data_IF_502960020285
#
_entry.id   IF_502960020285
#
_cell.length_a   1.000
_cell.length_b   1.000
_cell.length_c   1.000
_cell.angle_alpha   90.00
_cell.angle_beta   90.00
_cell.angle_gamma   90.00
#
_symmetry.space_group_name_H-M   'P 1'
#
loop_
_entity.id
_entity.type
_entity.pdbx_description
1 polymer ?
#
# COMPACT_ATOMS: atom_id res chain seq x y z
N UNK A 1 -10.78 -1.52 20.54
CA UNK A 1 -12.37 -2.34 19.88
C UNK A 1 -13.22 -3.37 20.69
N UNK A 2 -14.21 -3.23 20.36
CA UNK A 2 -15.31 -3.81 21.31
C UNK A 2 -15.56 -5.39 21.01
N UNK A 3 -16.06 -6.21 21.49
CA UNK A 3 -15.87 -7.53 21.47
C UNK A 3 -17.40 -8.07 20.43
N UNK A 4 -17.12 -8.84 19.37
CA UNK A 4 -17.78 -9.10 18.75
C UNK A 4 -18.46 -7.79 17.54
N UNK A 5 -17.34 -7.27 16.67
CA UNK A 5 -17.66 -6.39 16.06
C UNK A 5 -16.26 -6.36 15.27
N UNK A 6 -17.02 -6.97 14.06
CA UNK A 6 -15.47 -7.20 12.86
C UNK A 6 -15.70 -5.47 12.28
N UNK A 7 -16.50 -4.69 12.17
CA UNK A 7 -16.29 -3.53 11.69
C UNK A 7 -15.21 -2.55 12.77
N UNK A 8 -14.89 -3.01 13.31
CA UNK A 8 -13.99 -2.21 14.37
C UNK A 8 -12.72 -1.52 13.82
N UNK A 9 -11.84 -3.08 13.28
CA UNK A 9 -10.45 -3.03 13.05
C UNK A 9 -10.35 -3.27 11.27
N UNK A 10 -11.30 -2.64 10.43
CA UNK A 10 -11.36 -3.15 8.81
C UNK A 10 -9.59 -3.29 8.26
N UNK A 11 -9.11 -2.26 8.13
CA UNK A 11 -7.79 -2.49 8.02
C UNK A 11 -6.78 -3.48 8.96
N UNK A 12 -6.76 -3.84 9.65
CA UNK A 12 -6.20 -4.76 10.06
C UNK A 12 -6.60 -6.18 9.26
N UNK A 13 -8.05 -6.31 9.52
CA UNK A 13 -8.81 -7.92 8.43
C UNK A 13 -8.37 -8.18 7.41
N UNK A 14 -8.28 -6.55 6.73
CA UNK A 14 -7.86 -6.38 5.06
C UNK A 14 -6.66 -6.70 5.07
N UNK A 15 -5.48 -7.19 5.93
CA UNK A 15 -4.33 -7.09 6.19
C UNK A 15 -3.98 -8.39 6.06
N UNK A 16 -4.67 -8.75 7.19
CA UNK A 16 -5.22 -10.69 7.40
C UNK A 16 -5.03 -11.36 6.44
N UNK A 17 -6.40 -10.83 6.11
CA UNK A 17 -6.58 -11.27 4.62
C UNK A 17 -5.91 -11.41 3.41
N UNK A 18 -4.98 -10.73 2.73
CA UNK A 18 -3.52 -10.59 2.14
C UNK A 18 -2.90 -11.77 2.61
N UNK A 19 -2.84 -11.85 3.64
CA UNK A 19 -1.94 -12.53 4.39
C UNK A 19 -1.98 -14.23 4.07
N UNK A 20 -3.35 -14.61 4.66
CA UNK A 20 -4.12 -16.00 4.36
C UNK A 20 -3.94 -16.38 3.03
N UNK A 21 -4.28 -15.06 1.95
CA UNK A 21 -4.84 -15.72 0.83
C UNK A 21 -3.74 -15.32 -0.15
N UNK A 22 -2.30 -15.58 0.27
CA UNK A 22 -1.35 -15.80 -0.33
C UNK A 22 -0.85 -17.68 -0.91
N UNK A 23 -0.72 -17.62 -2.00
CA UNK A 23 -0.65 -19.10 -2.33
C UNK A 23 0.21 -19.85 -1.29
N UNK A 24 1.55 -19.20 -1.30
CA UNK A 24 2.61 -19.62 -0.11
C UNK A 24 1.73 -19.93 1.20
N UNK A 25 1.11 -19.46 1.23
CA UNK A 25 0.22 -19.09 2.79
C UNK A 25 0.33 -20.66 3.28
N UNK A 26 0.98 -21.61 4.24
CA UNK A 26 0.58 -22.80 4.49
C UNK A 26 -0.88 -23.31 5.48
N UNK A 27 -1.40 -24.50 4.98
CA UNK A 27 -2.61 -24.88 5.59
C UNK A 27 -2.25 -24.64 6.88
N UNK A 28 -0.89 -25.16 8.00
CA UNK A 28 -0.60 -24.92 9.16
C UNK A 28 0.85 -24.86 9.26
N UNK A 29 0.90 -24.31 10.28
CA UNK A 29 2.82 -24.00 10.35
C UNK A 29 3.40 -25.21 11.19
N UNK A 30 4.55 -25.80 11.00
CA UNK A 30 5.22 -26.94 11.82
C UNK A 30 5.01 -26.44 12.93
N UNK A 31 5.42 -25.44 13.49
CA UNK A 31 6.12 -24.92 14.60
C UNK A 31 5.78 -23.22 14.82
N UNK A 32 5.98 -23.12 16.14
CA UNK A 32 5.94 -21.11 15.91
C UNK A 32 7.38 -20.65 15.44
N UNK A 33 8.69 -20.96 15.13
CA UNK A 33 9.63 -20.58 14.23
C UNK A 33 9.01 -20.67 13.03
N UNK A 34 8.77 -21.51 12.49
CA UNK A 34 8.00 -21.87 11.04
C UNK A 34 7.39 -20.16 10.70
N UNK A 35 6.16 -20.32 11.56
CA UNK A 35 5.18 -19.15 11.53
C UNK A 35 5.90 -17.47 11.33
N UNK A 36 6.98 -17.29 12.40
CA UNK A 36 7.63 -16.26 12.62
C UNK A 36 8.70 -16.25 11.38
N UNK A 37 9.25 -17.06 10.67
CA UNK A 37 10.37 -17.17 9.77
C UNK A 37 9.10 -16.70 8.49
N UNK A 38 8.49 -17.25 8.38
CA UNK A 38 7.65 -17.23 7.26
C UNK A 38 6.31 -15.54 7.35
N UNK A 39 6.30 -15.35 8.34
CA UNK A 39 6.07 -13.56 8.61
C UNK A 39 6.78 -12.47 8.47
N UNK A 40 8.13 -12.86 8.70
CA UNK A 40 9.13 -11.67 8.51
C UNK A 40 9.11 -11.96 7.20
N UNK A 41 9.54 -12.79 6.33
CA UNK A 41 10.16 -12.32 5.13
C UNK A 41 8.43 -12.20 4.24
N UNK A 42 7.26 -12.32 4.36
CA UNK A 42 6.06 -11.76 4.16
C UNK A 42 6.17 -10.10 4.46
N UNK A 43 6.38 -9.62 5.46
CA UNK A 43 6.45 -8.68 6.04
C UNK A 43 7.46 -7.47 5.34
N UNK A 44 8.70 -8.16 5.19
CA UNK A 44 9.71 -7.11 4.35
C UNK A 44 8.81 -7.41 3.15
N UNK A 45 8.56 -8.25 2.46
CA UNK A 45 7.99 -8.27 0.51
C UNK A 45 7.12 -7.31 0.40
N UNK A 46 6.22 -7.41 1.98
CA UNK A 46 4.88 -6.59 1.69
C UNK A 46 5.35 -4.98 1.67
N UNK A 47 6.44 -5.14 2.54
CA UNK A 47 6.33 -3.38 3.36
C UNK A 47 7.43 -2.80 2.34
N UNK A 48 8.15 -3.59 1.70
CA UNK A 48 9.56 -2.88 0.97
C UNK A 48 9.61 -3.17 -0.61
N UNK A 49 8.97 -4.20 -1.21
CA UNK A 49 8.96 -4.96 -2.36
C UNK A 49 7.70 -4.78 -3.03
N UNK A 50 6.54 -5.41 -2.62
CA UNK A 50 5.18 -5.28 -3.19
C UNK A 50 4.55 -3.81 -3.24
N UNK A 51 4.19 -3.91 -4.90
CA UNK A 51 3.78 -2.24 -5.23
C UNK A 51 2.17 -2.40 -4.98
N UNK A 52 1.29 -1.53 -4.51
CA UNK A 52 -0.03 -1.32 -3.85
C UNK A 52 -0.99 -1.13 -4.57
N UNK A 53 -2.08 -1.32 -5.40
CA UNK A 53 -2.48 -0.82 -6.00
C UNK A 53 -3.51 0.63 -5.77
N UNK A 54 -4.04 0.23 -4.61
CA UNK A 54 -4.57 1.36 -3.90
C UNK A 54 -3.61 2.13 -3.14
N UNK A 55 -2.73 2.31 -3.19
CA UNK A 55 -1.71 3.49 -2.74
C UNK A 55 -0.74 3.69 -4.11
N UNK A 56 -1.16 3.71 -5.14
CA UNK A 56 -1.18 4.04 -6.58
C UNK A 56 0.53 3.18 -7.19
N UNK A 57 0.52 2.36 -6.81
CA UNK A 57 1.47 1.06 -6.62
C UNK A 57 2.97 1.68 -6.23
N UNK A 58 3.08 2.41 -4.66
CA UNK A 58 3.63 2.15 -3.76
C UNK A 58 3.81 1.62 -2.95
N UNK A 59 4.82 1.15 -2.52
CA UNK A 59 5.51 0.27 -1.52
C UNK A 59 4.96 1.41 -0.34
N UNK A 60 4.46 0.11 0.94
CA UNK A 60 3.62 0.86 1.99
C UNK A 60 5.03 1.50 2.72
N UNK A 61 6.51 1.35 2.57
CA UNK A 61 7.28 1.64 3.20
C UNK A 61 7.52 3.56 2.41
N UNK A 62 7.63 3.45 1.17
CA UNK A 62 7.96 4.79 0.87
C UNK A 62 6.16 5.77 0.62
N UNK A 63 5.55 5.23 1.32
CA UNK A 63 4.35 6.03 1.78
C UNK A 63 4.50 6.42 3.24
N UNK A 64 5.10 5.34 3.67
CA UNK A 64 5.24 6.07 5.50
C UNK A 64 6.68 6.31 5.87
N UNK A 65 7.08 6.66 5.17
CA UNK A 65 8.40 7.33 5.26
C UNK A 65 8.55 8.46 4.01
N UNK A 66 6.94 9.15 3.47
CA UNK A 66 7.31 10.36 2.81
C UNK A 66 7.85 9.98 1.04
N UNK A 67 8.74 9.15 0.95
CA UNK A 67 8.49 9.02 -0.27
C UNK A 67 7.97 9.18 -1.64
N UNK A 68 6.83 9.10 -1.78
CA UNK A 68 5.97 8.73 -2.17
C UNK A 68 5.58 9.94 -3.32
N UNK A 69 5.43 10.87 -2.79
CA UNK A 69 6.19 12.04 -4.09
C UNK A 69 6.85 12.12 -4.72
N UNK A 70 8.21 11.81 -4.07
CA UNK A 70 9.41 12.36 -4.63
C UNK A 70 9.40 11.10 -6.37
N UNK A 71 9.02 9.63 -5.56
CA UNK A 71 8.59 8.87 -6.85
C UNK A 71 7.64 9.06 -7.96
N UNK A 72 6.53 9.72 -7.47
CA UNK A 72 5.33 9.99 -8.38
C UNK A 72 5.79 11.39 -9.42
N UNK A 73 6.71 12.15 -8.70
CA UNK A 73 7.63 13.26 -9.86
C UNK A 73 8.39 12.58 -10.65
N UNK A 74 9.22 11.41 -10.65
CA UNK A 74 10.21 10.66 -11.00
C UNK A 74 9.16 9.99 -12.14
N UNK A 75 8.07 9.56 -12.02
CA UNK A 75 7.55 8.47 -12.49
C UNK A 75 6.74 9.63 -13.96
N UNK A 76 6.12 10.67 -13.26
CA UNK A 76 5.97 11.79 -14.23
C UNK A 76 6.84 12.08 -15.42
N UNK A 77 7.96 12.17 -14.62
CA UNK A 77 8.70 12.47 -16.25
C UNK A 77 9.48 11.32 -17.00
N UNK A 78 9.34 10.00 -16.57
CA UNK A 78 9.19 9.03 -17.13
C UNK A 78 7.89 8.46 -18.18
N UNK A 79 6.86 9.06 -18.25
CA UNK A 79 5.96 8.87 -18.41
C UNK A 79 5.31 9.81 -19.27
N UNK A 80 6.21 11.35 -19.62
CA UNK A 80 5.89 12.13 -20.16
C UNK A 80 7.18 11.94 -21.75
N UNK A 81 8.26 11.35 -21.15
CA UNK A 81 9.45 11.57 -22.17
C UNK A 81 9.13 10.23 -22.85
N UNK A 82 8.23 9.40 -22.42
CA UNK A 82 7.82 8.05 -23.14
C UNK A 82 6.81 8.63 -24.29
N UNK A 83 5.88 9.52 -23.87
CA UNK A 83 5.12 10.21 -24.66
C UNK A 83 5.53 10.99 -25.52
N UNK A 84 6.62 11.75 -25.05
CA UNK A 84 7.41 12.88 -26.63
C UNK A 84 7.93 11.89 -27.25
N UNK A 85 8.36 10.42 -27.25
CA UNK A 85 8.94 9.98 -27.95
C UNK A 85 7.80 8.82 -28.74
N UNK A 86 7.18 8.56 -28.28
CA UNK A 86 5.97 7.41 -28.94
C UNK A 86 4.52 8.15 -28.69
N UNK A 87 3.89 9.44 -29.15
CA UNK A 87 2.90 9.83 -28.90
C UNK A 87 1.51 8.88 -29.10
N UNK A 88 1.82 8.35 -30.19
CA UNK A 88 0.83 7.13 -31.00
C UNK A 88 0.78 5.81 -30.35
N UNK A 89 1.34 5.75 -29.08
CA UNK A 89 1.23 4.50 -28.42
C UNK A 89 0.19 5.22 -27.07
N UNK A 90 -0.07 6.64 -27.36
CA UNK A 90 -1.13 6.53 -26.01
C UNK A 90 -2.35 7.38 -26.69
N UNK A 91 -3.50 6.93 -26.18
CA UNK A 91 -4.62 7.68 -26.64
C UNK A 91 -5.18 8.84 -26.40
N UNK A 92 -5.46 9.78 -27.06
CA UNK A 92 -6.02 11.11 -26.44
C UNK A 92 -5.20 11.95 -25.65
N UNK A 93 -4.12 11.29 -25.03
CA UNK A 93 -3.28 12.16 -23.76
C UNK A 93 -2.46 11.58 -23.16
N UNK A 94 -1.78 11.92 -22.91
CA UNK A 94 -0.08 11.84 -22.16
C UNK A 94 -0.83 11.14 -21.07
N UNK A 95 -0.10 9.63 -20.52
CA UNK A 95 -0.21 9.26 -19.88
C UNK A 95 -0.02 9.81 -17.73
N UNK A 96 -0.64 9.74 -16.90
CA UNK A 96 -0.41 10.28 -15.26
C UNK A 96 -0.30 8.90 -14.81
N UNK A 97 0.76 9.31 -14.28
CA UNK A 97 0.68 7.93 -13.19
C UNK A 97 -0.64 8.35 -12.17
N UNK A 98 -0.72 7.17 -11.41
CA UNK A 98 -1.72 6.70 -10.69
C UNK A 98 -1.84 7.82 -9.12
N UNK A 99 -3.24 8.56 -8.57
CA UNK A 99 -2.95 9.53 -7.49
C UNK A 99 -2.57 9.06 -6.71
N UNK A 100 -1.95 9.43 -5.24
CA UNK A 100 -1.49 9.64 -4.14
C UNK A 100 -2.67 8.82 -3.18
N UNK A 101 -2.68 7.92 -2.39
CA UNK A 101 -3.62 7.78 -1.58
C UNK A 101 -3.91 9.05 -0.58
N UNK A 102 -5.68 8.76 0.15
CA UNK A 102 -5.83 9.88 0.97
C UNK A 102 -5.40 9.47 2.28
N UNK A 103 -5.57 10.11 3.32
CA UNK A 103 -5.07 9.94 4.63
C UNK A 103 -6.06 8.68 5.09
N UNK A 104 -6.09 7.64 5.83
CA UNK A 104 -6.79 6.50 6.34
C UNK A 104 -6.86 6.50 7.63
N UNK A 105 -7.36 6.63 8.68
CA UNK A 105 -7.68 6.33 10.05
C UNK A 105 -8.08 5.27 10.42
N UNK A 106 -7.25 4.03 11.71
CA UNK A 106 -7.83 3.25 12.41
C UNK A 106 -8.92 3.99 13.47
N UNK A 107 -8.26 5.09 14.17
CA UNK A 107 -8.38 6.15 14.95
C UNK A 107 -8.59 7.86 14.36
N UNK A 108 -9.46 8.05 14.34
CA UNK A 108 -9.48 9.67 13.53
C UNK A 108 -8.73 10.64 14.46
N UNK A 109 -8.25 11.26 14.75
CA UNK A 109 -7.99 11.97 15.91
C UNK A 109 -8.81 12.88 15.82
N UNK A 110 -9.44 13.67 17.06
CA UNK A 110 -10.16 14.73 16.79
C UNK A 110 -9.40 16.11 16.55
N UNK A 111 -10.49 16.79 15.34
CA UNK A 111 -9.55 18.16 14.98
C UNK A 111 -9.28 19.02 16.14
N UNK A 112 -8.35 19.39 16.40
CA UNK A 112 -8.06 20.68 17.08
C UNK A 112 -8.77 21.61 17.10
N UNK A 113 -10.23 21.56 17.97
CA UNK A 113 -10.49 23.39 17.71
C UNK A 113 -9.32 23.85 18.10
N UNK A 114 -9.01 25.55 18.05
CA UNK A 114 -8.56 26.26 18.91
C UNK A 114 -9.31 26.90 19.85
N UNK A 115 -9.01 26.66 21.20
CA UNK A 115 -9.86 27.06 22.42
C UNK A 115 -9.68 28.86 22.09
N UNK A 116 -11.01 29.14 21.62
CA UNK A 116 -10.93 30.69 22.14
C UNK A 116 -10.81 31.27 23.45
#
# INVERSE_FOLDING_TARGET
SRPHVSNDNPYSESQFKTLKYRPDFPRRFGSFEDAQAFTRSFFDWYNNNHRHSGIGFHTPADVHYGRAETIQKRRAAVLDAAYQTHPERFVRKPPTPPPLPETAWINKPEEDTPTQ
#
